data_IF_445786567364
#
_entry.id   IF_445786567364
#
_cell.length_a   1.000
_cell.length_b   1.000
_cell.length_c   1.000
_cell.angle_alpha   90.00
_cell.angle_beta   90.00
_cell.angle_gamma   90.00
#
_symmetry.space_group_name_H-M   'P 1'
#
loop_
_entity.id
_entity.type
_entity.pdbx_description
1 polymer ?
#
# COMPACT_ATOMS: atom_id res chain seq x y z
N UNK A 1 10.74 0.40 -4.27
CA UNK A 1 11.49 0.77 -5.15
C UNK A 1 13.20 -0.25 -5.06
N UNK A 2 13.41 -1.20 -5.11
CA UNK A 2 14.44 -1.45 -4.96
C UNK A 2 15.32 -1.86 -6.58
N UNK A 3 15.56 -0.42 -6.77
CA UNK A 3 16.72 -0.37 -7.66
C UNK A 3 18.16 -0.87 -7.77
N UNK A 4 17.80 -1.72 -8.55
CA UNK A 4 19.42 -2.54 -8.61
C UNK A 4 20.51 -1.14 -9.02
N UNK A 5 21.26 -0.46 -8.23
CA UNK A 5 22.19 0.16 -9.23
C UNK A 5 23.33 -0.70 -9.46
N UNK A 6 23.31 -0.72 -11.02
CA UNK A 6 24.29 -0.96 -11.70
C UNK A 6 25.31 -0.06 -11.57
N UNK A 7 26.64 -1.04 -11.44
CA UNK A 7 28.31 -0.03 -11.08
C UNK A 7 28.43 0.54 -12.55
N UNK A 8 27.66 1.02 -12.91
CA UNK A 8 28.27 1.11 -14.70
C UNK A 8 29.06 2.28 -14.91
N UNK A 9 30.55 2.08 -14.57
CA UNK A 9 31.13 4.05 -14.82
C UNK A 9 30.53 4.68 -16.37
N UNK A 10 30.10 6.18 -16.40
CA UNK A 10 30.31 6.89 -17.11
C UNK A 10 29.92 8.20 -16.35
N UNK A 11 30.49 9.44 -17.04
CA UNK A 11 30.67 10.42 -16.67
C UNK A 11 29.48 11.69 -16.53
N UNK A 12 28.51 10.95 -16.33
CA UNK A 12 26.93 11.88 -16.55
C UNK A 12 26.44 11.75 -15.34
N UNK A 13 27.11 12.31 -14.32
CA UNK A 13 26.23 12.61 -12.93
C UNK A 13 25.87 13.82 -12.73
N UNK A 14 26.43 15.14 -13.67
CA UNK A 14 26.88 16.48 -13.35
C UNK A 14 24.96 17.00 -13.51
N UNK A 15 24.32 16.63 -12.20
CA UNK A 15 22.79 17.49 -12.67
C UNK A 15 22.06 16.19 -11.52
N UNK A 16 21.90 15.16 -11.82
CA UNK A 16 21.03 14.48 -10.95
C UNK A 16 20.78 14.53 -9.27
N UNK A 17 19.77 15.21 -8.65
CA UNK A 17 20.11 15.80 -7.18
C UNK A 17 20.00 14.19 -6.22
N UNK A 18 19.83 13.58 -6.77
CA UNK A 18 19.84 12.00 -6.27
C UNK A 18 21.50 12.06 -5.94
N UNK A 19 22.13 12.32 -6.60
CA UNK A 19 23.68 11.78 -6.70
C UNK A 19 24.23 12.43 -5.74
N UNK A 20 23.65 13.68 -5.27
CA UNK A 20 24.45 14.44 -3.97
C UNK A 20 24.15 13.78 -2.85
N UNK A 21 22.84 13.49 -2.85
CA UNK A 21 22.27 13.21 -1.50
C UNK A 21 23.37 11.71 -1.23
N UNK A 22 23.57 10.88 -2.07
CA UNK A 22 24.30 9.56 -2.09
C UNK A 22 25.80 9.64 -1.62
N UNK A 23 26.00 10.72 -2.86
CA UNK A 23 27.53 11.42 -2.15
C UNK A 23 27.41 11.95 -0.71
N UNK A 24 26.66 12.27 -0.63
CA UNK A 24 26.47 13.36 0.53
C UNK A 24 26.36 11.73 1.85
N UNK A 25 25.42 10.94 1.90
CA UNK A 25 25.41 9.75 2.81
C UNK A 25 26.81 8.65 2.70
N UNK A 26 27.21 8.47 1.49
CA UNK A 26 28.88 7.90 1.54
C UNK A 26 29.75 8.61 2.39
N UNK A 27 29.63 9.90 2.49
CA UNK A 27 30.74 10.55 3.09
C UNK A 27 30.66 10.55 4.54
N UNK A 28 29.84 10.33 4.60
CA UNK A 28 28.80 10.35 6.52
C UNK A 28 28.59 9.25 7.06
N UNK A 29 28.81 8.41 6.36
CA UNK A 29 28.77 6.96 6.78
C UNK A 29 29.85 6.82 7.94
N UNK A 30 29.72 5.93 8.27
CA UNK A 30 30.99 5.20 9.96
C UNK A 30 31.15 4.04 9.71
N UNK A 31 29.60 3.24 9.33
CA UNK A 31 28.86 2.03 9.52
C UNK A 31 28.54 1.73 8.21
N UNK A 32 29.11 0.61 6.94
CA UNK A 32 28.23 0.52 6.23
C UNK A 32 28.18 -1.28 6.05
N UNK A 33 27.24 -1.97 6.59
CA UNK A 33 26.98 -3.17 5.54
C UNK A 33 25.79 -3.15 5.03
N UNK A 34 25.36 -4.84 4.34
CA UNK A 34 24.10 -4.79 3.46
C UNK A 34 22.55 -4.69 3.99
N UNK A 35 22.65 -4.17 5.50
CA UNK A 35 21.45 -4.27 5.70
C UNK A 35 21.20 -2.94 7.11
N UNK A 36 22.40 -2.22 6.99
CA UNK A 36 22.42 -1.01 7.88
C UNK A 36 23.41 -0.04 7.63
N UNK A 37 22.91 1.10 7.98
CA UNK A 37 24.20 2.44 7.76
C UNK A 37 23.99 2.90 8.78
N UNK A 38 25.20 3.44 9.11
CA UNK A 38 25.44 4.24 10.69
C UNK A 38 26.08 5.74 10.31
N UNK A 39 25.73 6.78 10.02
CA UNK A 39 26.18 7.96 10.09
C UNK A 39 26.79 8.74 11.15
N UNK A 40 27.89 9.53 10.79
CA UNK A 40 28.71 10.35 11.91
C UNK A 40 27.67 10.88 13.32
N UNK A 41 26.66 11.39 12.68
CA UNK A 41 25.84 12.29 13.61
C UNK A 41 24.74 11.01 14.65
N UNK A 42 25.37 9.55 14.33
CA UNK A 42 24.57 8.41 15.35
C UNK A 42 22.76 7.98 14.61
N UNK A 43 22.65 8.42 13.41
CA UNK A 43 21.53 8.17 12.73
C UNK A 43 21.81 7.14 12.24
N UNK A 44 21.15 5.64 12.12
CA UNK A 44 20.95 4.73 11.60
C UNK A 44 19.92 3.94 10.79
N UNK A 45 19.82 3.86 9.94
CA UNK A 45 19.18 3.16 8.57
C UNK A 45 19.26 1.92 8.63
N UNK A 46 18.30 1.10 8.65
CA UNK A 46 18.85 -0.28 8.60
C UNK A 46 16.97 -1.51 7.95
N UNK A 47 17.36 -1.95 7.32
CA UNK A 47 16.72 -2.67 6.63
C UNK A 47 16.51 -4.29 7.57
N UNK A 48 15.38 -4.38 7.57
CA UNK A 48 14.66 -5.93 8.33
C UNK A 48 13.71 -6.57 7.69
N UNK A 49 13.69 -7.83 7.78
CA UNK A 49 12.56 -8.84 7.31
C UNK A 49 11.26 -8.36 7.87
N UNK A 50 10.40 -8.66 7.20
CA UNK A 50 8.69 -8.36 7.71
C UNK A 50 8.14 -9.45 9.11
N UNK A 51 9.51 -9.87 9.93
CA UNK A 51 9.02 -11.09 10.81
C UNK A 51 9.26 -10.37 12.05
N UNK A 52 7.56 -10.85 13.03
CA UNK A 52 7.20 -9.86 13.82
C UNK A 52 8.48 -9.62 15.56
N UNK A 53 9.32 -10.30 14.95
CA UNK A 53 10.37 -10.61 16.16
C UNK A 53 11.24 -9.66 15.83
N UNK A 54 11.61 -9.24 14.08
CA UNK A 54 12.42 -8.19 14.17
C UNK A 54 11.75 -6.46 14.25
N UNK A 55 10.72 -6.39 14.32
CA UNK A 55 9.88 -5.04 14.94
C UNK A 55 9.86 -4.64 16.01
N UNK A 56 10.40 -6.04 16.98
CA UNK A 56 10.51 -5.20 18.69
C UNK A 56 11.48 -5.13 19.27
N UNK A 57 12.85 -4.65 18.85
CA UNK A 57 13.91 -4.79 19.26
C UNK A 57 14.49 -3.23 19.41
N UNK A 58 14.02 -2.16 18.71
CA UNK A 58 14.79 -0.77 18.75
C UNK A 58 13.54 0.45 18.67
N UNK A 59 13.84 1.33 19.04
CA UNK A 59 13.27 2.87 19.40
C UNK A 59 13.70 3.21 17.62
N UNK A 60 12.62 3.64 17.11
CA UNK A 60 12.69 4.11 15.63
C UNK A 60 11.67 5.41 15.57
N UNK A 61 12.30 6.94 14.92
CA UNK A 61 12.00 7.64 14.74
C UNK A 61 11.03 7.95 13.41
N UNK A 62 11.48 6.90 12.24
CA UNK A 62 10.46 6.53 11.33
C UNK A 62 10.74 4.96 10.87
N UNK A 63 9.37 4.32 10.81
CA UNK A 63 9.45 3.16 10.32
C UNK A 63 8.39 3.20 8.59
N UNK A 64 9.54 2.37 7.54
CA UNK A 64 8.66 2.76 6.70
C UNK A 64 8.66 0.99 6.21
N UNK A 65 7.17 0.21 5.71
CA UNK A 65 6.77 -0.79 5.11
C UNK A 65 6.69 -0.30 4.27
N UNK A 66 7.54 -1.41 3.40
CA UNK A 66 7.59 -1.75 1.53
C UNK A 66 6.22 -3.01 1.64
N UNK A 67 5.19 -2.86 0.68
CA UNK A 67 4.86 -3.72 -0.07
C UNK A 67 4.07 -4.69 1.14
N UNK A 68 3.24 -3.24 1.68
CA UNK A 68 2.63 -3.35 3.08
C UNK A 68 1.08 -4.63 2.48
N UNK A 69 1.00 -4.22 1.38
CA UNK A 69 -0.76 -5.54 0.98
C UNK A 69 -0.09 -7.44 1.06
N UNK A 70 1.34 -7.27 0.65
CA UNK A 70 1.35 -8.65 0.29
C UNK A 70 2.67 -9.22 1.44
N UNK A 71 2.81 -8.22 2.90
CA UNK A 71 3.48 -8.67 3.98
C UNK A 71 2.30 -9.70 4.67
N UNK A 72 2.51 -10.87 5.05
CA UNK A 72 1.68 -11.79 5.93
C UNK A 72 1.97 -11.61 7.26
N UNK A 73 0.69 -11.36 8.03
CA UNK A 73 0.85 -11.26 9.24
C UNK A 73 1.14 -9.74 9.68
N UNK A 74 0.97 -9.06 8.62
CA UNK A 74 1.27 -7.62 8.68
C UNK A 74 0.36 -6.99 10.27
N UNK A 75 -0.69 -7.13 10.67
CA UNK A 75 -1.52 -6.84 11.35
C UNK A 75 -0.52 -6.91 13.06
N UNK A 76 0.11 -8.02 13.28
CA UNK A 76 1.21 -8.35 14.32
C UNK A 76 2.03 -7.62 14.55
N UNK A 77 2.91 -7.49 13.18
CA UNK A 77 3.99 -6.93 12.91
C UNK A 77 4.01 -5.00 13.34
N UNK A 78 3.26 -4.95 12.49
CA UNK A 78 2.82 -3.38 12.82
C UNK A 78 2.14 -3.31 14.26
N UNK A 79 1.21 -4.02 15.35
CA UNK A 79 1.12 -4.04 16.34
C UNK A 79 2.43 -4.26 17.30
N UNK A 80 3.21 -4.64 17.35
CA UNK A 80 4.78 -4.67 17.45
C UNK A 80 5.29 -3.49 17.58
N UNK A 81 5.38 -3.09 16.17
CA UNK A 81 6.27 -1.59 15.90
C UNK A 81 5.90 -0.58 16.45
N UNK A 82 4.02 -0.39 16.89
CA UNK A 82 3.51 0.82 17.18
C UNK A 82 4.48 0.86 18.57
N UNK A 83 4.67 -0.22 19.26
CA UNK A 83 5.34 0.30 20.43
C UNK A 83 6.69 0.58 20.55
N UNK A 84 7.11 0.40 19.69
CA UNK A 84 8.57 1.12 19.11
C UNK A 84 8.36 2.44 18.99
N UNK A 85 7.14 2.79 18.71
CA UNK A 85 6.99 4.45 17.96
C UNK A 85 6.27 5.36 18.58
N UNK A 86 6.14 4.77 19.60
CA UNK A 86 5.33 5.25 21.49
C UNK A 86 5.80 6.62 21.95
N UNK A 87 7.35 6.97 21.27
CA UNK A 87 7.76 7.94 21.64
C UNK A 87 7.32 9.17 20.77
N UNK A 88 6.94 9.09 19.75
CA UNK A 88 6.44 10.34 18.61
C UNK A 88 7.19 9.87 17.03
N UNK A 89 7.54 8.44 16.80
CA UNK A 89 7.85 8.23 15.67
C UNK A 89 6.64 8.07 14.86
N UNK A 90 7.07 7.72 13.00
CA UNK A 90 5.71 8.08 12.32
C UNK A 90 6.24 7.15 11.63
N UNK A 91 5.02 6.50 11.07
CA UNK A 91 4.83 5.51 10.22
C UNK A 91 4.70 5.33 8.84
N UNK A 92 5.27 5.01 7.85
CA UNK A 92 4.72 5.00 6.20
C UNK A 92 4.37 3.95 6.18
N UNK A 93 3.53 3.46 5.40
CA UNK A 93 2.94 2.16 4.67
C UNK A 93 3.07 2.52 3.07
N UNK A 94 3.89 1.74 2.13
CA UNK A 94 3.63 1.97 0.95
C UNK A 94 3.25 0.33 0.52
N UNK A 95 2.25 0.74 -0.76
CA UNK A 95 2.17 -1.23 -1.25
C UNK A 95 1.50 -0.44 -3.10
N UNK A 96 1.54 -1.40 -3.64
CA UNK A 96 0.42 -1.31 -4.75
C UNK A 96 -1.03 -2.21 -3.92
N UNK A 97 -1.97 -2.47 -4.56
CA UNK A 97 -2.83 -3.01 -4.17
C UNK A 97 -3.18 -4.14 -3.97
N UNK A 98 -3.88 -5.08 -3.22
CA UNK A 98 -3.34 -6.33 -3.27
C UNK A 98 -4.64 -7.22 -2.75
N UNK A 99 -5.93 -6.77 -3.42
CA UNK A 99 -7.53 -7.21 -2.66
C UNK A 99 -8.24 -6.18 -2.20
N UNK A 100 -9.10 -6.24 -1.57
CA UNK A 100 -10.06 -5.70 -0.43
C UNK A 100 -9.82 -6.73 0.83
N UNK A 101 -10.14 -6.30 1.99
CA UNK A 101 -10.05 -6.65 3.38
C UNK A 101 -8.93 -7.38 3.93
N UNK A 102 -7.68 -7.03 3.41
CA UNK A 102 -6.68 -6.84 3.66
C UNK A 102 -6.55 -5.59 4.67
N UNK A 103 -5.37 -5.88 5.76
CA UNK A 103 -4.78 -4.81 6.60
C UNK A 103 -4.69 -3.39 5.49
N UNK A 104 -3.68 -2.98 4.84
CA UNK A 104 -3.27 -2.49 4.15
C UNK A 104 -4.61 -1.59 3.76
N UNK A 105 -5.62 -2.12 2.87
CA UNK A 105 -6.67 -1.66 2.52
C UNK A 105 -7.72 -0.90 3.56
N UNK A 106 -7.59 -1.87 4.40
CA UNK A 106 -8.45 -2.03 5.46
C UNK A 106 -8.30 -0.10 6.23
N UNK A 107 -6.65 0.10 6.32
CA UNK A 107 -6.46 0.95 7.04
C UNK A 107 -6.07 2.35 5.91
N UNK A 108 -6.03 2.18 4.71
CA UNK A 108 -6.03 3.15 3.73
C UNK A 108 -7.63 3.73 4.07
N UNK A 109 -8.46 3.08 3.62
CA UNK A 109 -10.55 3.20 3.70
C UNK A 109 -10.60 3.69 4.75
N UNK A 110 -10.03 3.61 6.18
CA UNK A 110 -10.20 4.02 7.45
C UNK A 110 -9.45 5.45 7.41
N UNK A 111 -8.36 5.50 6.42
CA UNK A 111 -7.69 6.80 6.74
C UNK A 111 -8.58 7.89 5.79
N UNK A 112 -9.26 7.64 4.94
CA UNK A 112 -10.32 8.75 3.70
C UNK A 112 -11.29 8.60 4.55
N UNK A 113 -11.58 8.57 5.44
CA UNK A 113 -12.68 8.82 6.37
C UNK A 113 -12.60 9.01 7.15
N UNK A 114 -11.07 9.41 7.84
CA UNK A 114 -10.63 10.20 9.22
C UNK A 114 -10.66 9.06 10.51
N UNK A 115 -11.07 8.06 10.54
CA UNK A 115 -11.04 7.04 11.52
C UNK A 115 -9.98 6.21 11.96
N UNK A 116 -8.09 7.29 11.57
CA UNK A 116 -7.54 6.47 12.38
C UNK A 116 -6.25 7.88 12.04
N UNK A 117 -5.13 7.21 12.00
CA UNK A 117 -4.01 8.45 12.29
C UNK A 117 -3.04 8.83 11.01
N UNK A 118 -3.64 8.19 10.22
CA UNK A 118 -2.81 7.64 8.85
C UNK A 118 -3.72 8.96 7.81
N UNK A 119 -2.82 9.32 7.12
CA UNK A 119 -2.53 10.32 6.15
C UNK A 119 -2.96 9.16 4.78
N UNK A 120 -3.98 9.49 3.46
CA UNK A 120 -4.30 8.24 2.60
C UNK A 120 -3.72 9.12 1.50
N UNK A 121 -2.34 8.53 1.13
CA UNK A 121 -1.81 8.98 -0.13
C UNK A 121 -2.44 8.39 -1.37
N UNK A 122 -3.18 8.47 -2.48
CA UNK A 122 -3.04 7.54 -3.73
C UNK A 122 -2.40 8.25 -4.73
N UNK A 123 -1.42 7.79 -5.67
CA UNK A 123 -0.43 8.03 -6.55
C UNK A 123 0.03 6.66 -7.59
N UNK A 124 -1.49 7.42 -8.55
CA UNK A 124 -1.96 6.66 -9.86
C UNK A 124 -0.83 7.20 -11.07
N UNK A 125 -0.45 6.35 -11.80
CA UNK A 125 0.50 6.41 -13.10
C UNK A 125 0.13 7.99 -13.30
N UNK A 126 -1.19 8.69 -13.42
CA UNK A 126 -1.46 10.18 -14.11
C UNK A 126 -0.49 11.12 -13.14
N UNK A 127 0.07 10.90 -11.94
CA UNK A 127 0.73 11.84 -11.37
C UNK A 127 1.96 11.91 -12.06
N UNK A 128 2.58 11.13 -12.92
CA UNK A 128 3.88 10.90 -13.08
C UNK A 128 3.53 11.55 -14.86
N UNK A 129 4.91 12.58 -14.49
CA UNK A 129 4.77 13.48 -15.79
C UNK A 129 4.81 12.80 -17.22
N UNK A 130 5.67 11.94 -17.41
CA UNK A 130 6.18 11.08 -18.23
C UNK A 130 5.20 9.76 -18.50
N UNK A 131 4.29 9.99 -17.94
CA UNK A 131 3.32 8.90 -18.39
C UNK A 131 2.14 8.77 -19.04
N UNK A 132 1.51 8.34 -20.12
CA UNK A 132 0.19 9.22 -20.91
C UNK A 132 -0.28 7.98 -21.18
N UNK A 133 -1.39 8.09 -21.84
CA UNK A 133 -2.45 7.04 -22.07
C UNK A 133 -1.79 6.32 -23.31
N UNK A 134 -0.60 6.19 -24.01
CA UNK A 134 -0.29 5.11 -24.83
C UNK A 134 0.58 4.58 -23.78
N UNK A 135 1.47 4.94 -22.86
CA UNK A 135 2.11 4.35 -21.91
C UNK A 135 1.28 3.08 -20.99
N UNK A 136 0.38 3.57 -20.79
CA UNK A 136 -0.37 2.88 -20.34
C UNK A 136 -1.48 1.84 -20.30
N UNK A 137 -2.03 2.08 -22.47
CA UNK A 137 -2.28 0.72 -23.27
C UNK A 137 -1.42 0.00 -23.40
N UNK A 138 -0.10 0.02 -22.99
CA UNK A 138 1.19 -0.48 -23.40
C UNK A 138 1.07 -1.30 -21.96
N UNK A 139 0.57 -1.11 -21.24
CA UNK A 139 0.94 -1.79 -19.61
C UNK A 139 -0.67 -2.79 -19.72
N UNK A 140 -1.91 -2.43 -20.30
CA UNK A 140 -2.57 -2.90 -20.35
C UNK A 140 -2.39 -4.83 -21.43
N UNK A 141 -1.64 -4.50 -22.32
CA UNK A 141 -1.25 -5.03 -23.51
C UNK A 141 0.13 -6.03 -22.92
N UNK A 142 1.11 -5.31 -22.36
CA UNK A 142 2.20 -6.57 -22.06
C UNK A 142 1.48 -7.39 -19.94
N UNK A 143 0.33 -6.33 -19.12
CA UNK A 143 0.47 -6.94 -17.74
C UNK A 143 -0.96 -7.49 -18.04
N UNK A 144 -2.10 -7.36 -18.94
CA UNK A 144 -3.01 -7.63 -18.92
C UNK A 144 -3.43 -6.42 -18.29
N UNK A 145 -5.18 -6.10 -18.23
CA UNK A 145 -5.78 -5.09 -17.85
C UNK A 145 -5.97 -5.13 -16.18
N UNK A 146 -6.71 -6.11 -16.02
CA UNK A 146 -6.13 -6.46 -14.16
C UNK A 146 -5.09 -6.21 -13.55
N UNK A 147 -3.92 -6.53 -13.54
CA UNK A 147 -2.74 -6.65 -13.02
C UNK A 147 -2.35 -4.73 -13.46
N UNK A 148 -2.71 -4.27 -14.99
CA UNK A 148 -1.90 -2.92 -14.74
C UNK A 148 -2.58 -2.28 -14.37
N UNK A 149 -4.25 -2.54 -13.77
CA UNK A 149 -5.09 -1.98 -12.66
C UNK A 149 -4.63 -1.63 -11.72
N UNK A 150 -4.23 -2.57 -10.87
CA UNK A 150 -3.22 -2.95 -10.00
C UNK A 150 -2.12 -1.98 -9.59
N UNK A 151 -1.52 -2.55 -10.77
CA UNK A 151 -0.11 -1.94 -10.78
C UNK A 151 -0.10 -0.19 -10.88
N UNK A 152 -1.29 0.05 -11.92
CA UNK A 152 -0.84 1.61 -12.30
C UNK A 152 -2.04 1.98 -11.66
N UNK A 153 -3.08 1.94 -11.72
CA UNK A 153 -4.40 3.10 -11.24
C UNK A 153 -4.63 2.58 -9.66
N UNK A 154 -3.73 2.10 -9.14
CA UNK A 154 -4.00 1.88 -7.61
C UNK A 154 -5.39 1.54 -7.32
N UNK A 155 -6.38 0.36 -8.10
CA UNK A 155 -7.08 0.02 -7.89
C UNK A 155 -7.15 -1.54 -6.87
N UNK A 156 -7.78 -1.21 -5.56
CA UNK A 156 -8.18 -2.31 -4.87
C UNK A 156 -9.01 -3.39 -5.26
N UNK A 157 -9.89 -3.13 -6.05
CA UNK A 157 -11.29 -4.56 -6.58
C UNK A 157 -10.69 -4.64 -7.72
N UNK A 158 -9.89 -4.65 -8.66
CA UNK A 158 -9.41 -4.98 -9.82
C UNK A 158 -7.89 -5.92 -9.42
N UNK A 159 -7.48 -5.77 -8.08
CA UNK A 159 -6.74 -6.40 -7.97
C UNK A 159 -7.30 -7.36 -6.59
N UNK A 160 -5.63 -8.70 -6.40
CA UNK A 160 -6.24 -9.59 -5.84
C UNK A 160 -6.92 -10.86 -6.20
N UNK A 161 -6.76 -12.19 -5.95
CA UNK A 161 -7.89 -13.50 -6.37
C UNK A 161 -9.23 -13.40 -5.55
N UNK A 162 -9.82 -12.84 -7.01
CA UNK A 162 -11.86 -12.34 -6.73
C UNK A 162 -12.59 -13.94 -7.36
N UNK A 163 -13.25 -14.40 -6.78
CA UNK A 163 -13.99 -16.09 -7.34
C UNK A 163 -14.91 -14.95 -8.39
N UNK A 164 -15.43 -13.79 -8.62
CA UNK A 164 -16.17 -13.26 -9.40
C UNK A 164 -15.37 -12.08 -10.19
N UNK A 165 -15.35 -11.97 -11.52
CA UNK A 165 -14.78 -10.33 -11.77
C UNK A 165 -15.37 -9.62 -11.57
N UNK A 166 -14.31 -8.40 -11.45
CA UNK A 166 -14.65 -7.28 -10.40
C UNK A 166 -16.19 -6.71 -11.51
N UNK A 167 -15.91 -6.83 -13.16
CA UNK A 167 -16.87 -6.03 -13.89
C UNK A 167 -18.45 -7.09 -14.01
N UNK A 168 -18.25 -8.23 -13.56
CA UNK A 168 -19.75 -9.33 -12.68
C UNK A 168 -20.54 -8.40 -11.57
N UNK A 169 -19.37 -7.93 -10.56
CA UNK A 169 -19.83 -7.24 -9.65
C UNK A 169 -20.09 -6.05 -9.37
N UNK A 170 -19.95 -4.91 -10.65
CA UNK A 170 -20.24 -4.24 -11.21
C UNK A 170 -21.84 -4.16 -11.47
N UNK A 171 -21.74 -4.92 -13.09
CA UNK A 171 -22.47 -4.88 -13.38
C UNK A 171 -23.98 -5.43 -12.53
N UNK A 172 -23.60 -6.32 -11.71
CA UNK A 172 -25.12 -6.78 -10.77
C UNK A 172 -25.56 -5.46 -9.41
N UNK A 173 -24.06 -4.61 -9.30
CA UNK A 173 -24.78 -3.55 -8.36
C UNK A 173 -25.67 -2.52 -9.34
N UNK A 174 -25.17 -2.68 -10.54
CA UNK A 174 -25.73 -1.08 -11.00
C UNK A 174 -26.99 -1.36 -11.65
N UNK A 175 -27.68 -2.74 -11.99
CA UNK A 175 -28.57 -3.30 -12.40
C UNK A 175 -29.36 -4.09 -11.18
N UNK A 176 -28.88 -4.90 -10.15
CA UNK A 176 -30.08 -5.25 -9.16
C UNK A 176 -29.83 -5.14 -8.38
N UNK A 177 -28.54 -3.91 -7.50
CA UNK A 177 -28.97 -3.52 -6.23
C UNK A 177 -30.29 -2.42 -5.86
N UNK A 178 -30.68 -3.04 -5.31
CA UNK A 178 -31.87 -2.41 -5.09
C UNK A 178 -32.22 -2.43 -3.04
N UNK A 179 -32.68 -0.85 -3.08
CA UNK A 179 -32.70 -0.63 -1.33
C UNK A 179 -33.84 -1.48 -0.86
N UNK A 180 -33.82 -2.00 0.39
CA UNK A 180 -34.78 -3.12 1.02
C UNK A 180 -36.07 -2.20 1.62
N UNK A 181 -36.77 -2.57 0.55
CA UNK A 181 -38.33 -2.25 0.49
C UNK A 181 -38.85 -2.42 2.45
N UNK A 182 -38.41 -2.34 3.38
CA UNK A 182 -38.31 -2.69 4.58
C UNK A 182 -37.11 -3.02 5.40
N UNK A 183 -37.04 -1.74 6.59
CA UNK A 183 -36.32 -2.54 7.97
C UNK A 183 -36.57 -2.57 9.00
N UNK A 184 -36.26 -4.25 9.70
CA UNK A 184 -37.19 -4.18 10.58
C UNK A 184 -36.18 -5.09 11.47
N UNK A 185 -36.75 -5.45 13.06
CA UNK A 185 -35.90 -5.70 14.17
C UNK A 185 -35.29 -4.42 15.26
N UNK A 186 -34.95 -4.76 15.99
CA UNK A 186 -34.41 -4.06 16.98
C UNK A 186 -32.86 -3.28 16.21
N UNK A 187 -32.82 -2.58 16.07
CA UNK A 187 -31.56 -1.44 15.25
C UNK A 187 -31.74 -1.46 13.95
N UNK A 188 -33.11 -2.29 13.10
CA UNK A 188 -33.45 -2.49 11.86
C UNK A 188 -32.32 -3.46 10.93
N UNK A 189 -31.61 -4.08 11.42
CA UNK A 189 -30.68 -5.33 11.35
C UNK A 189 -31.38 -6.16 10.48
N UNK A 190 -32.70 -6.23 10.27
CA UNK A 190 -33.19 -7.41 9.42
C UNK A 190 -33.78 -6.85 8.12
N UNK A 191 -33.33 -6.62 6.70
CA UNK A 191 -33.30 -5.51 5.77
C UNK A 191 -34.40 -7.18 4.82
N UNK A 192 -35.48 -6.46 4.57
CA UNK A 192 -36.55 -7.20 3.73
C UNK A 192 -36.75 -6.82 2.57
N UNK A 193 -36.45 -6.87 1.21
CA UNK A 193 -36.51 -6.76 -0.24
C UNK A 193 -37.79 -6.95 -0.99
N UNK A 194 -38.25 -8.18 0.23
CA UNK A 194 -40.01 -8.47 -0.58
C UNK A 194 -40.34 -9.36 -0.10
N UNK A 195 -41.65 -8.95 0.51
CA UNK A 195 -42.77 -9.80 1.42
C UNK A 195 -42.73 -11.34 1.05
N UNK A 196 -42.25 -12.30 1.98
CA UNK A 196 -43.19 -13.68 1.94
C UNK A 196 -44.23 -13.96 0.94
N UNK A 197 -44.55 -14.66 0.10
CA UNK A 197 -45.85 -14.90 -0.78
C UNK A 197 -46.15 -16.31 -0.07
N UNK A 198 -46.71 -16.14 1.12
CA UNK A 198 -47.75 -17.20 1.73
C UNK A 198 -48.60 -18.28 0.55
N UNK A 199 -48.59 -17.92 -0.36
CA UNK A 199 -49.84 -18.52 -0.98
C UNK A 199 -49.69 -19.56 -2.00
N UNK A 200 -48.58 -19.86 -2.41
CA UNK A 200 -47.91 -20.73 -2.56
C UNK A 200 -47.42 -22.05 -1.91
#
# INVERSE_FOLDING_TARGET
>A
FCGRLRAGGGSDWYGDPRAYLWQWLRLHAVEKNKLSLRLKNGSKIQAKSSNSDSARSEAVSLLLIDEAAFIDNIEETFTAAQQTLATGGQCMALSTPNGIGNWFHSTYVKAEVAENSFVPIKLPWTVHPERNQVWRDMQDRDLGPRMAAQECDCDFLSSGETVFEPEDLQFYEETYQKDPAEKRGVDGNLWVWESPDYTK
#
